data_IF_334752056554
#
_entry.id   IF_334752056554
#
_cell.length_a   1.000
_cell.length_b   1.000
_cell.length_c   1.000
_cell.angle_alpha   90.00
_cell.angle_beta   90.00
_cell.angle_gamma   90.00
#
_symmetry.space_group_name_H-M   'P 1'
#
loop_
_entity.id
_entity.type
_entity.pdbx_description
1 polymer ?
#
# COMPACT_ATOMS: atom_id res chain seq x y z
N UNK A 1 -4.96 -8.23 -4.85
CA UNK A 1 -3.95 -6.94 -5.08
C UNK A 1 -4.02 -6.55 -6.25
N UNK A 2 -4.46 -4.75 -5.60
CA UNK A 2 -4.82 -3.39 -6.27
C UNK A 2 -4.02 -2.64 -6.30
N UNK A 3 -2.60 -2.36 -7.04
CA UNK A 3 -2.33 -1.27 -6.86
C UNK A 3 -2.52 0.13 -7.06
N UNK A 4 -2.10 0.77 -6.40
CA UNK A 4 -2.36 2.71 -6.25
C UNK A 4 -1.17 3.18 -6.76
N UNK A 5 -1.32 3.85 -8.08
CA UNK A 5 -0.06 4.30 -8.32
C UNK A 5 0.32 5.83 -9.30
N UNK A 6 0.53 6.73 -8.75
CA UNK A 6 0.93 8.18 -9.56
C UNK A 6 2.03 9.01 -8.83
N UNK A 7 2.15 10.01 -9.12
CA UNK A 7 3.02 11.23 -8.61
C UNK A 7 2.31 11.27 -7.26
N UNK A 8 3.16 12.34 -6.42
CA UNK A 8 2.79 13.24 -5.24
C UNK A 8 1.84 13.82 -5.23
N UNK A 9 0.83 14.00 -4.37
CA UNK A 9 -0.30 14.42 -4.45
C UNK A 9 -0.97 14.31 -5.45
N UNK A 10 -0.99 13.39 -6.14
CA UNK A 10 -2.28 12.93 -7.24
C UNK A 10 -3.31 12.32 -6.29
N UNK A 11 -4.07 12.43 -5.35
CA UNK A 11 -4.74 11.45 -4.53
C UNK A 11 -4.86 9.94 -3.79
N UNK A 12 -3.67 9.40 -4.06
CA UNK A 12 -3.70 7.85 -3.90
C UNK A 12 -3.66 7.89 -2.54
N UNK A 13 -3.61 8.31 -1.67
CA UNK A 13 -4.24 8.28 -0.24
C UNK A 13 -5.48 8.62 -0.19
N UNK A 14 -6.19 9.87 -0.60
CA UNK A 14 -7.41 9.72 -0.34
C UNK A 14 -8.32 8.66 -1.20
N UNK A 15 -7.89 7.96 -2.20
CA UNK A 15 -8.68 6.80 -2.63
C UNK A 15 -8.67 5.34 -1.58
N UNK A 16 -7.37 5.21 -1.19
CA UNK A 16 -7.46 4.29 0.15
C UNK A 16 -8.43 4.94 1.78
N UNK A 17 -8.11 6.09 1.93
CA UNK A 17 -9.09 6.50 2.49
C UNK A 17 -10.63 6.24 2.74
N UNK A 18 -11.06 7.07 1.62
CA UNK A 18 -12.67 6.44 1.11
C UNK A 18 -12.76 5.41 1.13
N UNK A 19 -11.91 4.20 0.60
CA UNK A 19 -12.11 3.24 0.77
C UNK A 19 -12.24 2.44 2.09
N UNK A 20 -11.54 2.51 2.53
CA UNK A 20 -11.33 2.25 3.95
C UNK A 20 -12.76 3.29 5.07
N UNK A 21 -13.17 4.02 4.86
CA UNK A 21 -14.80 5.05 4.81
C UNK A 21 -15.68 4.15 4.53
N UNK A 22 -15.82 4.05 3.63
CA UNK A 22 -17.18 2.69 2.64
C UNK A 22 -16.83 1.16 3.41
N UNK A 23 -16.23 0.86 4.02
CA UNK A 23 -16.08 0.01 4.77
C UNK A 23 -17.14 -0.23 5.95
N UNK A 24 -17.48 0.45 5.97
CA UNK A 24 -18.98 0.96 7.55
C UNK A 24 -19.97 -0.18 6.70
N UNK A 25 -20.13 -1.11 8.03
CA UNK A 25 -20.99 -2.02 7.83
C UNK A 25 -21.18 -3.20 7.15
N UNK A 26 -20.07 -3.51 6.29
CA UNK A 26 -19.64 -4.32 5.60
C UNK A 26 -18.85 -5.30 6.48
N UNK A 27 -18.80 -5.40 7.71
CA UNK A 27 -18.31 -6.84 7.95
C UNK A 27 -16.62 -6.76 7.70
N UNK A 28 -15.95 -5.96 7.42
CA UNK A 28 -14.76 -6.20 6.97
C UNK A 28 -13.75 -5.15 7.70
N UNK A 29 -12.62 -5.65 8.02
CA UNK A 29 -11.52 -5.10 9.13
C UNK A 29 -10.46 -4.67 8.05
N UNK A 30 -10.11 -3.30 8.37
CA UNK A 30 -9.22 -2.07 7.90
C UNK A 30 -7.76 -2.25 8.52
N UNK A 31 -6.51 -2.21 7.63
CA UNK A 31 -5.00 -2.35 8.54
C UNK A 31 -4.59 -1.24 7.15
N UNK A 32 -4.53 0.12 7.94
CA UNK A 32 -3.75 1.16 7.40
C UNK A 32 -2.03 1.03 7.84
N UNK A 33 -1.63 0.92 7.19
CA UNK A 33 0.40 0.91 7.54
C UNK A 33 0.70 2.22 6.76
N UNK A 34 1.01 3.19 7.36
CA UNK A 34 1.74 4.03 7.24
C UNK A 34 3.16 4.30 7.16
N UNK A 35 3.85 4.45 6.62
CA UNK A 35 5.30 4.19 5.95
C UNK A 35 6.03 5.40 6.08
N UNK A 36 7.14 5.74 6.37
CA UNK A 36 7.96 7.23 6.52
C UNK A 36 7.01 7.95 6.16
N UNK A 37 5.73 8.15 6.51
CA UNK A 37 5.02 9.70 6.58
C UNK A 37 4.90 10.85 7.43
N UNK A 38 4.92 12.09 7.58
CA UNK A 38 5.36 12.66 8.59
C UNK A 38 3.74 12.59 9.53
N UNK A 39 4.10 12.88 11.38
CA UNK A 39 2.92 12.48 11.66
C UNK A 39 2.27 13.37 11.63
N UNK A 40 2.41 14.55 11.16
CA UNK A 40 1.60 15.79 11.02
C UNK A 40 0.20 15.17 9.95
N UNK A 41 0.88 14.78 8.79
CA UNK A 41 -0.09 14.02 7.88
C UNK A 41 -1.08 12.45 8.56
N UNK A 42 -0.09 11.68 9.09
CA UNK A 42 -1.06 10.96 9.99
C UNK A 42 -2.19 11.11 11.06
N UNK A 43 -1.89 12.35 11.70
CA UNK A 43 -2.71 12.78 12.70
C UNK A 43 -4.03 13.42 12.04
N UNK A 44 -4.00 13.78 10.41
CA UNK A 44 -5.28 14.51 9.87
C UNK A 44 -5.88 12.95 9.32
N UNK A 45 -5.51 12.18 8.86
CA UNK A 45 -5.58 10.76 8.47
C UNK A 45 -6.48 10.22 9.78
N UNK A 46 -6.33 10.09 11.08
CA UNK A 46 -6.70 9.26 11.97
C UNK A 46 -8.11 10.46 12.38
N UNK A 47 -7.87 11.47 12.39
CA UNK A 47 -8.88 12.58 12.71
C UNK A 47 -10.07 12.33 11.68
N UNK A 48 -9.82 12.08 10.39
CA UNK A 48 -10.94 11.74 9.56
C UNK A 48 -11.12 10.53 8.97
N UNK A 49 -10.47 9.53 9.49
CA UNK A 49 -11.38 7.93 10.03
C UNK A 49 -12.08 8.12 11.57
N UNK A 50 -12.11 8.92 12.31
CA UNK A 50 -12.61 9.05 13.66
C UNK A 50 -13.74 9.83 13.10
N UNK A 51 -13.56 10.82 12.53
CA UNK A 51 -15.08 11.75 12.09
C UNK A 51 -16.18 10.49 11.31
N UNK A 52 -15.18 9.70 10.34
CA UNK A 52 -16.38 8.97 9.76
C UNK A 52 -16.56 7.89 10.48
N UNK A 53 -16.17 7.58 11.59
CA UNK A 53 -16.84 6.51 12.29
C UNK A 53 -15.99 5.25 12.07
N UNK A 54 -15.18 5.33 11.28
CA UNK A 54 -13.83 3.98 11.02
C UNK A 54 -13.19 3.26 12.02
N UNK A 55 -12.95 4.37 12.75
CA UNK A 55 -11.92 3.66 14.06
C UNK A 55 -12.20 2.59 14.35
N UNK A 56 -13.69 1.95 14.74
CA UNK A 56 -13.87 1.22 15.06
C UNK A 56 -13.71 -0.05 14.71
N UNK A 57 -13.63 -0.07 13.15
CA UNK A 57 -12.98 -1.37 12.42
C UNK A 57 -11.43 -1.41 11.67
N UNK A 58 -10.72 -0.24 12.63
CA UNK A 58 -9.39 -0.02 11.93
C UNK A 58 -8.26 0.05 12.76
N UNK A 59 -7.25 -0.65 12.09
CA UNK A 59 -6.33 -0.62 12.92
C UNK A 59 -5.18 0.36 12.07
N UNK A 60 -4.41 0.95 12.67
CA UNK A 60 -3.57 1.97 12.34
C UNK A 60 -1.83 1.59 12.71
N UNK A 61 -0.81 1.21 11.56
CA UNK A 61 0.42 0.27 11.77
C UNK A 61 1.50 1.86 11.39
N UNK A 62 2.20 2.71 12.25
CA UNK A 62 3.13 3.51 11.87
C UNK A 62 4.57 3.10 11.92
N UNK A 63 5.09 3.56 10.91
CA UNK A 63 7.02 4.01 11.33
C UNK A 63 6.51 5.49 10.33
N UNK A 64 7.09 6.51 11.45
CA UNK A 64 7.11 8.30 10.85
C UNK A 64 8.54 8.03 10.61
N UNK A 65 8.50 9.55 9.71
CA UNK A 65 9.69 10.16 9.01
C UNK A 65 10.70 10.27 9.62
N UNK A 66 10.69 10.34 10.83
CA UNK A 66 11.76 10.99 11.75
C UNK A 66 12.11 9.71 12.45
N UNK A 67 11.54 8.11 12.49
CA UNK A 67 11.91 7.31 12.91
C UNK A 67 13.06 6.32 12.26
N UNK A 68 13.81 5.36 12.58
CA UNK A 68 14.97 4.95 12.05
C UNK A 68 14.75 3.75 10.81
N UNK A 69 15.50 3.66 9.82
CA UNK A 69 15.08 2.77 8.87
C UNK A 69 14.22 1.16 8.94
N UNK A 70 15.15 0.60 9.89
CA UNK A 70 14.62 -0.50 10.62
C UNK A 70 12.89 -0.38 10.89
N UNK A 71 12.49 0.49 11.06
CA UNK A 71 11.24 0.84 11.90
C UNK A 71 9.92 0.73 10.52
N UNK A 72 10.34 1.60 9.35
CA UNK A 72 9.99 1.65 8.21
C UNK A 72 9.87 0.05 7.06
N UNK A 73 11.10 -0.61 7.46
CA UNK A 73 10.91 -1.74 6.88
C UNK A 73 10.63 -2.43 7.51
N UNK A 74 9.98 -2.92 8.75
CA UNK A 74 9.35 -3.99 9.75
C UNK A 74 7.76 -3.42 9.58
N UNK A 75 7.11 -2.15 9.16
CA UNK A 75 6.01 -1.81 9.36
C UNK A 75 4.51 -2.69 8.51
N UNK A 76 5.37 -2.65 7.66
CA UNK A 76 4.05 -3.36 6.65
C UNK A 76 4.05 -4.77 6.73
N UNK A 77 4.85 -5.36 7.07
CA UNK A 77 5.11 -6.94 7.69
C UNK A 77 4.43 -7.22 9.01
N UNK A 78 4.48 -6.19 9.90
CA UNK A 78 4.00 -6.15 11.05
C UNK A 78 2.24 -5.71 10.75
N UNK A 79 1.72 -5.18 9.97
CA UNK A 79 0.41 -4.74 9.74
C UNK A 79 -0.25 -6.30 8.89
N UNK A 80 0.80 -6.64 7.90
CA UNK A 80 0.08 -7.96 7.70
C UNK A 80 -0.39 -8.92 8.32
N UNK A 81 1.03 -9.39 9.30
CA UNK A 81 0.33 -10.33 10.48
C UNK A 81 -0.76 -9.99 11.07
N UNK A 82 -1.29 -8.33 11.44
CA UNK A 82 -2.09 -8.42 12.07
C UNK A 82 -3.15 -8.84 10.93
N UNK A 83 -3.37 -8.39 9.93
CA UNK A 83 -4.21 -8.76 8.81
C UNK A 83 -4.72 -10.28 8.70
N UNK A 84 -3.46 -11.21 8.83
CA UNK A 84 -3.71 -12.33 8.65
C UNK A 84 -4.22 -13.19 10.45
N UNK A 85 -3.94 -12.26 11.27
CA UNK A 85 -4.58 -12.77 12.67
C UNK A 85 -6.07 -13.06 12.81
N UNK A 86 -6.57 -11.68 11.69
CA UNK A 86 -8.37 -11.69 11.40
C UNK A 86 -8.66 -12.69 10.62
N UNK A 87 -7.69 -12.20 9.18
CA UNK A 87 -8.31 -13.88 8.01
C UNK A 87 -7.65 -14.82 8.58
N UNK A 88 -7.25 -15.55 9.62
CA UNK A 88 -7.62 -16.89 10.37
C UNK A 88 -8.99 -17.35 11.18
N UNK A 89 -8.96 -15.96 11.53
CA UNK A 89 -10.65 -15.78 12.09
C UNK A 89 -12.09 -16.04 11.52
N UNK A 90 -11.67 -16.25 10.26
CA UNK A 90 -12.07 -16.30 8.86
C UNK A 90 -12.94 -15.05 8.19
N UNK A 91 -12.30 -14.01 8.98
CA UNK A 91 -12.76 -12.30 8.47
C UNK A 91 -12.15 -12.00 7.25
N UNK A 92 -12.82 -10.63 6.38
CA UNK A 92 -12.26 -10.05 4.97
C UNK A 92 -11.41 -8.94 6.02
N UNK A 93 -10.49 -8.54 5.35
CA UNK A 93 -9.51 -7.20 5.49
C UNK A 93 -9.18 -6.90 5.14
N UNK A 94 -9.03 -5.47 4.44
CA UNK A 94 -8.70 -4.40 3.53
C UNK A 94 -7.19 -3.88 4.46
N UNK A 95 -6.17 -4.33 4.03
CA UNK A 95 -4.71 -3.62 4.15
C UNK A 95 -3.77 -2.91 3.23
N UNK A 96 -3.93 -1.25 3.58
CA UNK A 96 -3.10 -0.36 3.21
C UNK A 96 -1.81 -0.17 3.00
N UNK A 97 -0.72 0.14 2.15
CA UNK A 97 0.66 0.04 2.52
C UNK A 97 0.73 1.80 2.07
N UNK A 98 0.88 2.90 2.27
CA UNK A 98 1.12 3.97 2.21
C UNK A 98 2.60 4.33 2.58
N UNK A 99 3.59 4.24 1.77
CA UNK A 99 3.90 3.71 0.66
C UNK A 99 4.95 3.18 0.52
N UNK A 100 4.42 1.79 -0.63
CA UNK A 100 6.27 0.96 -0.51
C UNK A 100 7.17 1.55 -1.03
N UNK A 101 7.00 2.92 -1.46
CA UNK A 101 7.93 3.62 -2.29
C UNK A 101 9.48 3.75 -1.40
N UNK A 102 8.74 4.53 0.07
CA UNK A 102 9.33 4.68 1.07
C UNK A 102 9.90 3.39 1.92
N UNK A 103 9.01 2.21 1.66
CA UNK A 103 9.50 0.82 2.31
C UNK A 103 10.90 0.50 1.64
N UNK A 104 11.15 0.47 0.64
CA UNK A 104 11.94 0.17 -0.78
C UNK A 104 13.23 1.01 -0.39
N UNK A 105 12.96 2.26 -0.18
CA UNK A 105 14.12 3.15 0.20
C UNK A 105 14.47 3.45 1.59
N UNK A 106 13.74 2.15 2.60
CA UNK A 106 14.73 2.26 3.40
C UNK A 106 15.32 0.81 3.70
N UNK A 107 14.21 -0.13 2.74
CA UNK A 107 15.58 -1.42 2.64
C UNK A 107 16.89 -1.04 2.35
N UNK A 108 16.80 -0.38 1.00
CA UNK A 108 18.37 0.65 0.01
C UNK A 108 19.07 0.88 1.26
N UNK A 109 18.56 2.06 2.33
CA UNK A 109 19.40 2.56 3.20
C UNK A 109 20.06 1.42 3.79
N UNK A 110 19.13 0.51 4.42
CA UNK A 110 19.15 -0.86 5.78
C UNK A 110 20.96 -1.74 4.72
N UNK A 111 20.68 -1.95 3.36
CA UNK A 111 21.41 -2.65 2.64
C UNK A 111 22.81 -2.08 2.53
N UNK A 112 22.57 -0.52 2.24
CA UNK A 112 23.88 0.05 2.23
C UNK A 112 24.73 0.11 3.31
N UNK A 113 23.95 0.77 4.48
CA UNK A 113 25.00 0.36 5.71
C UNK A 113 25.20 -0.92 6.26
N UNK A 114 24.73 -1.97 5.61
CA UNK A 114 25.79 -3.25 6.14
C UNK A 114 26.20 -3.69 4.37
N UNK A 115 26.80 -2.57 4.02
CA UNK A 115 27.62 -2.78 2.62
C UNK A 115 26.98 -3.82 1.79
N UNK A 116 26.17 -4.13 1.41
CA UNK A 116 25.51 -5.02 0.67
C UNK A 116 25.30 -4.37 -0.90
N UNK A 117 25.87 -5.13 -2.06
CA UNK A 117 26.31 -4.32 -3.20
C UNK A 117 25.39 -4.28 -4.12
N UNK A 118 25.08 -2.94 -4.03
CA UNK A 118 24.36 -1.87 -4.82
C UNK A 118 24.14 -2.60 -5.79
N UNK A 119 22.51 -2.87 -6.80
CA UNK A 119 22.19 -2.74 -7.87
C UNK A 119 21.57 -1.86 -8.47
N UNK A 120 20.40 -2.24 -9.45
CA UNK A 120 19.95 -1.08 -10.35
C UNK A 120 19.16 0.04 -9.32
N UNK A 121 19.56 1.39 -9.51
CA UNK A 121 19.01 2.32 -8.93
C UNK A 121 19.72 2.03 -7.43
N UNK A 122 20.63 1.46 -7.32
CA UNK A 122 21.60 1.21 -5.78
C UNK A 122 20.27 0.52 -4.75
N UNK A 123 19.87 -0.28 -5.66
CA UNK A 123 18.83 -1.33 -4.60
C UNK A 123 19.28 -2.81 -4.22
N UNK A 124 19.17 -3.54 -3.33
CA UNK A 124 20.16 -4.75 -3.38
C UNK A 124 19.22 -5.81 -4.32
N UNK A 125 19.69 -6.53 -4.80
CA UNK A 125 19.51 -7.68 -5.78
C UNK A 125 18.20 -8.16 -5.33
N UNK A 126 17.76 -8.12 -4.02
CA UNK A 126 16.62 -9.12 -3.45
C UNK A 126 15.99 -8.31 -3.23
N UNK A 127 15.39 -6.61 -3.67
CA UNK A 127 14.51 -5.68 -3.26
C UNK A 127 13.08 -6.24 -4.34
N UNK A 128 12.73 -7.21 -4.91
CA UNK A 128 11.77 -7.42 -5.72
C UNK A 128 11.09 -8.49 -4.36
N UNK A 129 11.86 -9.22 -4.27
CA UNK A 129 11.72 -10.43 -3.42
C UNK A 129 10.78 -9.64 -1.70
N UNK A 130 11.53 -8.16 -1.44
CA UNK A 130 10.87 -7.37 -0.21
C UNK A 130 9.22 -7.29 -0.53
N UNK A 131 8.88 -6.82 -1.85
CA UNK A 131 7.58 -6.74 -1.67
C UNK A 131 6.55 -8.29 -2.46
N UNK A 132 7.31 -8.68 -3.21
CA UNK A 132 6.66 -10.18 -3.38
C UNK A 132 5.99 -10.82 -2.39
N UNK A 133 7.28 -11.49 -1.15
CA UNK A 133 6.80 -11.35 -0.27
C UNK A 133 5.98 -11.32 0.99
N UNK A 134 5.67 -10.25 1.25
CA UNK A 134 5.01 -9.11 1.15
C UNK A 134 3.23 -9.44 0.70
N UNK A 135 3.16 -8.82 -0.69
CA UNK A 135 2.10 -8.60 -1.30
C UNK A 135 1.00 -10.14 -1.53
N UNK A 136 2.01 -11.16 -1.81
CA UNK A 136 1.95 -12.55 -1.76
C UNK A 136 0.87 -13.14 -0.63
N UNK A 137 1.01 -12.33 0.48
CA UNK A 137 0.58 -12.96 1.87
C UNK A 137 -1.35 -12.59 1.39
N UNK A 138 -1.69 -11.36 0.69
CA UNK A 138 -3.01 -11.35 0.45
C UNK A 138 -3.43 -12.49 -0.91
N UNK A 139 -3.96 -13.06 0.31
CA UNK A 139 -5.12 -14.07 -0.41
C UNK A 139 -6.34 -14.19 0.01
N UNK A 140 -7.25 -15.62 -0.42
CA UNK A 140 -8.72 -15.59 -0.12
C UNK A 140 -8.14 -17.40 0.22
N UNK A 141 -8.66 -17.64 1.71
CA UNK A 141 -8.49 -19.02 2.22
C UNK A 141 -9.72 -19.85 1.85
N UNK A 142 -9.35 -21.18 1.44
CA UNK A 142 -10.62 -21.87 1.30
C UNK A 142 -11.70 -21.83 2.55
N UNK A 143 -12.75 -23.02 1.97
CA UNK A 143 -13.32 -23.09 2.90
C UNK A 143 -12.93 -23.61 4.41
N UNK A 144 -12.20 -24.54 4.04
CA UNK A 144 -11.65 -25.74 5.14
C UNK A 144 -11.03 -25.06 6.09
N UNK A 145 -10.14 -23.76 5.79
CA UNK A 145 -8.97 -22.78 6.38
C UNK A 145 -10.03 -21.36 6.80
N UNK A 146 -11.87 -21.57 6.64
CA UNK A 146 -12.49 -20.68 7.41
C UNK A 146 -13.15 -19.59 6.32
N UNK A 147 -12.30 -19.88 4.92
CA UNK A 147 -12.90 -18.49 4.32
C UNK A 147 -12.62 -17.48 4.03
N UNK A 148 -11.72 -16.98 4.72
CA UNK A 148 -11.21 -15.18 5.38
C UNK A 148 -10.34 -14.83 4.34
N UNK A 149 -10.31 -13.45 4.21
CA UNK A 149 -9.06 -13.24 2.51
C UNK A 149 -8.68 -11.39 3.38
N UNK A 150 -7.87 -11.34 2.08
CA UNK A 150 -6.81 -10.21 2.49
C UNK A 150 -7.03 -9.90 1.33
N UNK A 151 -7.45 -8.47 1.39
CA UNK A 151 -7.53 -7.34 -0.21
C UNK A 151 -6.05 -6.09 -0.13
N UNK A 152 -5.37 -6.24 -0.27
CA UNK A 152 -4.22 -5.72 -0.31
C UNK A 152 -4.06 -4.47 -1.62
N UNK A 153 -4.52 -3.27 -0.91
CA UNK A 153 -4.08 -1.79 -1.75
C UNK A 153 -2.75 -1.06 -1.50
N UNK A 154 -1.51 -1.52 -2.08
CA UNK A 154 -0.47 -1.43 -2.15
C UNK A 154 -0.46 0.27 -2.96
N UNK A 155 0.50 1.65 -2.24
CA UNK A 155 0.34 2.70 -2.96
C UNK A 155 2.38 2.95 -3.41
N UNK A 156 2.07 2.95 -4.27
CA UNK A 156 3.53 3.24 -5.46
C UNK A 156 3.71 5.18 -5.75
N UNK A 157 4.61 5.50 -5.51
CA UNK A 157 5.04 7.20 -5.76
C UNK A 157 5.79 7.30 -7.08
N UNK A 158 5.38 7.70 -7.76
CA UNK A 158 5.69 8.06 -9.43
C UNK A 158 6.47 9.54 -9.13
N UNK A 159 8.02 9.42 -10.19
CA UNK A 159 7.83 10.93 -10.63
C UNK A 159 7.80 11.06 -11.62
N UNK A 160 7.40 12.10 -12.12
CA UNK A 160 6.77 12.55 -13.56
C UNK A 160 6.23 11.80 -14.51
N UNK A 161 5.38 11.04 -13.56
CA UNK A 161 4.30 9.40 -14.38
C UNK A 161 5.23 8.50 -14.86
N UNK A 162 6.64 8.00 -14.51
CA UNK A 162 7.40 7.07 -14.76
C UNK A 162 6.69 5.90 -14.35
N UNK A 163 6.39 5.11 -14.93
CA UNK A 163 6.00 4.02 -13.79
C UNK A 163 7.13 2.90 -15.15
N UNK A 164 8.11 3.40 -15.47
CA UNK A 164 8.81 2.75 -15.79
C UNK A 164 10.71 2.45 -15.08
N UNK A 165 10.19 3.03 -13.85
CA UNK A 165 11.42 2.78 -13.13
C UNK A 165 11.35 1.48 -12.41
N UNK A 166 12.29 0.98 -11.69
CA UNK A 166 12.44 0.00 -11.09
C UNK A 166 11.57 -0.60 -9.95
N UNK A 167 11.16 -0.08 -9.22
CA UNK A 167 10.14 0.17 -7.80
C UNK A 167 8.92 0.11 -8.51
N UNK A 168 8.12 0.82 -9.24
CA UNK A 168 6.91 0.78 -9.66
C UNK A 168 7.25 -0.69 -10.95
N UNK A 169 7.94 -0.75 -11.61
CA UNK A 169 7.72 -1.82 -12.91
C UNK A 169 7.77 -3.39 -11.68
N UNK A 170 8.28 -4.00 -10.67
CA UNK A 170 8.49 -4.56 -9.71
C UNK A 170 7.34 -4.72 -9.09
N UNK A 171 6.15 -3.52 -8.76
CA UNK A 171 5.34 -4.16 -7.75
C UNK A 171 3.86 -4.01 -8.99
N UNK A 172 3.94 -3.66 -10.22
CA UNK A 172 2.74 -3.96 -11.14
C UNK A 172 3.13 -5.38 -11.24
N UNK A 173 4.16 -6.17 -11.62
CA UNK A 173 4.45 -7.35 -11.81
C UNK A 173 3.88 -8.09 -10.60
N UNK A 174 3.84 -7.61 -9.36
CA UNK A 174 3.47 -8.35 -8.24
C UNK A 174 1.51 -8.26 -8.20
N UNK A 175 1.59 -7.00 -8.65
CA UNK A 175 -0.39 -7.29 -8.09
C UNK A 175 -1.05 -7.74 -9.32
N UNK A 176 -1.99 -7.52 -9.10
CA UNK A 176 -3.27 -8.04 -10.11
C UNK A 176 -3.87 -7.07 -11.11
N UNK A 177 -3.23 -5.99 -10.72
CA UNK A 177 -3.83 -4.42 -11.55
C UNK A 177 -3.50 -3.39 -10.70
N UNK A 178 -3.98 -2.05 -11.35
CA UNK A 178 -3.12 -1.02 -11.46
C UNK A 178 -4.36 0.05 -11.51
N UNK A 179 -4.22 1.11 -10.72
CA UNK A 179 -5.19 2.67 -10.68
C UNK A 179 -4.30 3.35 -10.78
N UNK A 180 -3.88 3.96 -12.10
CA UNK A 180 -2.72 4.78 -12.46
C UNK A 180 -3.90 6.21 -12.20
N UNK A 181 -2.82 7.34 -11.39
CA UNK A 181 -3.73 8.79 -11.35
C UNK A 181 -2.60 9.49 -12.02
N UNK A 182 -3.28 10.38 -12.89
CA UNK A 182 -2.26 11.49 -13.58
C UNK A 182 -2.36 12.49 -12.95
N UNK A 183 -1.45 13.30 -12.89
CA UNK A 183 -1.16 14.62 -12.43
C UNK A 183 -1.89 15.75 -13.49
N UNK A 184 -1.98 15.88 -14.66
CA UNK A 184 -2.75 16.49 -15.24
C UNK A 184 -3.98 16.41 -15.51
N UNK A 185 -4.33 15.29 -14.89
CA UNK A 185 -6.05 15.34 -15.04
C UNK A 185 -6.17 15.89 -13.77
N UNK A 186 -5.51 15.45 -12.69
CA UNK A 186 -5.32 16.51 -10.99
C UNK A 186 -5.34 17.76 -11.19
N UNK A 187 -4.58 18.76 -11.95
CA UNK A 187 -4.69 19.99 -12.17
C UNK A 187 -5.86 20.07 -12.75
N UNK A 188 -6.34 19.83 -14.14
CA UNK A 188 -7.72 19.72 -14.60
C UNK A 188 -8.87 19.68 -13.29
N UNK A 189 -8.47 19.20 -12.73
CA UNK A 189 -9.88 19.61 -11.37
C UNK A 189 -10.55 18.07 -12.05
N UNK A 190 -9.86 17.10 -12.35
CA UNK A 190 -10.68 15.62 -12.66
C UNK A 190 -10.33 14.71 -10.98
N UNK A 191 -11.26 14.84 -10.20
CA UNK A 191 -11.23 13.93 -8.99
C UNK A 191 -12.27 12.66 -8.93
N UNK A 192 -11.81 11.11 -8.52
CA UNK A 192 -10.08 10.78 -8.63
C UNK A 192 -9.83 11.26 -10.35
N UNK A 193 -8.79 11.20 -10.29
CA UNK A 193 -7.84 12.02 -11.35
C UNK A 193 -7.20 10.18 -12.09
N UNK A 194 -7.71 9.28 -12.41
CA UNK A 194 -8.02 8.14 -13.02
C UNK A 194 -7.56 7.75 -14.05
N UNK A 195 -6.27 7.85 -14.88
CA UNK A 195 -6.89 7.16 -16.28
C UNK A 195 -7.15 6.04 -16.83
N UNK A 196 -7.75 5.99 -17.24
CA UNK A 196 -8.79 4.91 -18.05
C UNK A 196 -8.20 4.00 -18.54
N UNK A 197 -7.13 4.70 -19.55
CA UNK A 197 -6.24 4.04 -20.33
C UNK A 197 -5.18 3.21 -20.01
N UNK A 198 -4.45 3.64 -18.67
CA UNK A 198 -3.24 3.25 -18.43
C UNK A 198 -3.80 2.32 -17.27
N UNK A 199 -5.07 2.43 -16.40
CA UNK A 199 -5.25 1.31 -15.55
C UNK A 199 -5.99 0.24 -16.17
N UNK A 200 -5.10 -0.67 -15.20
CA UNK A 200 -5.87 -2.13 -15.64
C UNK A 200 -6.11 -2.87 -14.42
N UNK A 201 -6.82 -4.18 -14.90
CA UNK A 201 -7.73 -5.13 -13.70
C UNK A 201 -7.19 -6.68 -14.32
N UNK A 202 -6.76 -7.04 -13.88
CA UNK A 202 -6.35 -8.70 -14.51
C UNK A 202 -7.45 -9.86 -13.84
N UNK A 203 -7.85 -9.54 -12.89
CA UNK A 203 -9.12 -10.56 -12.10
C UNK A 203 -10.41 -9.69 -13.01
N UNK A 204 -10.78 -8.19 -12.81
CA UNK A 204 -12.00 -7.71 -13.53
C UNK A 204 -12.05 -7.96 -14.63
N UNK A 205 -11.36 -8.00 -15.74
CA UNK A 205 -11.86 -8.32 -17.22
C UNK A 205 -12.22 -9.60 -17.78
N UNK A 206 -13.39 -9.69 -17.81
CA UNK A 206 -13.97 -10.26 -18.34
C UNK A 206 -14.30 -9.84 -19.97
#
# INVERSE_FOLDING_TARGET
>A
RELIIGDRQTGKTAIAIDTILNQKGQNMICVYVSIGQKDSKLRKLQVRLEEGGAMDYTVIVSAGASEPAPMSYIAPYTGVAIAEYFMDQGKDVLIVYDDLSKHAVAYREISLLLRRPPGREAYPGDVFYLHSRLLERACRRNKQYGGGSITALPIIETQAGDISAYIPTNVISITDGQIFLETDLFYKGIRPAISVGASVSRVGSS
#
